data_IF_049301953117
#
_entry.id   IF_049301953117
#
_cell.length_a   1.000
_cell.length_b   1.000
_cell.length_c   1.000
_cell.angle_alpha   90.00
_cell.angle_beta   90.00
_cell.angle_gamma   90.00
#
_symmetry.space_group_name_H-M   'P 1'
#
loop_
_entity.id
_entity.type
_entity.pdbx_description
1 polymer ?
#
# COMPACT_ATOMS: atom_id res chain seq x y z
N UNK A 1 15.97 -2.18 -17.61
CA UNK A 1 14.58 -1.79 -17.14
C UNK A 1 14.32 -0.22 -16.08
N UNK A 2 13.85 0.21 -16.88
CA UNK A 2 13.87 1.61 -16.12
C UNK A 2 13.41 1.46 -14.71
N UNK A 3 13.78 2.03 -14.06
CA UNK A 3 13.22 1.91 -12.23
C UNK A 3 12.30 2.89 -12.39
N UNK A 4 10.88 2.16 -11.88
CA UNK A 4 10.20 3.15 -11.17
C UNK A 4 10.08 4.12 -10.53
N UNK A 5 9.94 5.58 -10.60
CA UNK A 5 9.83 6.43 -9.87
C UNK A 5 8.82 5.94 -8.57
N UNK A 6 9.20 7.17 -7.34
CA UNK A 6 8.44 7.35 -6.56
C UNK A 6 7.03 7.03 -6.37
N UNK A 7 6.16 8.06 -7.64
CA UNK A 7 5.01 8.33 -7.83
C UNK A 7 4.43 7.24 -9.01
N UNK A 8 5.29 6.45 -9.24
CA UNK A 8 4.69 5.53 -9.98
C UNK A 8 4.19 4.26 -9.23
N UNK A 9 5.27 3.93 -8.14
CA UNK A 9 4.88 2.67 -7.13
C UNK A 9 3.89 3.12 -6.47
N UNK A 10 3.93 4.28 -6.20
CA UNK A 10 3.11 4.69 -4.82
C UNK A 10 1.14 4.84 -6.09
N UNK A 11 1.16 5.24 -7.40
CA UNK A 11 0.30 4.70 -7.95
C UNK A 11 -0.23 4.00 -8.14
N UNK A 12 0.67 2.59 -8.59
CA UNK A 12 0.33 1.72 -8.77
C UNK A 12 0.00 0.84 -7.46
N UNK A 13 0.15 0.85 -6.40
CA UNK A 13 -0.21 0.78 -4.80
C UNK A 13 -1.79 1.07 -4.57
N UNK A 14 -2.03 2.36 -4.68
CA UNK A 14 -3.02 3.23 -4.62
C UNK A 14 -4.52 2.46 -5.73
N UNK A 15 -3.87 2.18 -6.68
CA UNK A 15 -5.01 1.26 -8.08
C UNK A 15 -4.95 -0.38 -7.61
N UNK A 16 -4.38 -0.55 -7.46
CA UNK A 16 -4.56 -1.88 -6.41
C UNK A 16 -5.20 -1.98 -5.42
N UNK A 17 -5.19 -1.63 -4.36
CA UNK A 17 -5.79 -0.97 -3.52
C UNK A 17 -7.12 -0.26 -3.48
N UNK A 18 -7.31 0.39 -4.35
CA UNK A 18 -8.60 1.16 -4.86
C UNK A 18 -9.92 -0.61 -5.53
N UNK A 19 -9.14 -1.33 -6.09
CA UNK A 19 -10.04 -2.54 -6.61
C UNK A 19 -10.27 -4.01 -5.22
N UNK A 20 -9.15 -3.44 -4.60
CA UNK A 20 -8.74 -4.62 -3.11
C UNK A 20 -10.31 -5.37 -2.16
N UNK A 21 -11.22 -4.15 -2.42
CA UNK A 21 -12.14 -4.23 -1.76
C UNK A 21 -12.42 -4.43 -0.11
N UNK A 22 -11.23 -3.20 0.22
CA UNK A 22 -10.79 -3.28 1.57
C UNK A 22 -10.91 -2.03 2.15
N UNK A 23 -11.41 -1.95 2.94
CA UNK A 23 -11.48 -0.63 4.15
C UNK A 23 -9.91 0.09 4.34
N UNK A 24 -9.67 1.26 4.23
CA UNK A 24 -8.91 1.79 4.56
C UNK A 24 -8.25 1.19 6.25
N UNK A 25 -9.04 1.15 6.84
CA UNK A 25 -8.98 0.79 8.38
C UNK A 25 -8.33 -0.75 8.47
N UNK A 26 -9.33 -1.12 7.42
CA UNK A 26 -8.22 -2.80 7.36
C UNK A 26 -6.89 -2.77 6.98
N UNK A 27 -6.84 -2.23 5.68
CA UNK A 27 -5.22 -2.03 5.26
C UNK A 27 -4.10 -1.65 6.34
N UNK A 28 -4.51 -0.32 6.88
CA UNK A 28 -4.28 0.39 8.25
C UNK A 28 -3.54 -0.29 9.32
N UNK A 29 -4.53 -1.13 9.95
CA UNK A 29 -4.56 -2.37 10.68
C UNK A 29 -3.42 -3.16 10.45
N UNK A 30 -3.73 -3.99 9.25
CA UNK A 30 -2.83 -5.06 9.11
C UNK A 30 -1.16 -4.02 8.43
N UNK A 31 -1.14 -3.33 8.00
CA UNK A 31 0.50 -2.89 7.93
C UNK A 31 0.85 -2.59 9.63
N UNK A 32 0.18 -2.11 9.99
CA UNK A 32 0.60 -1.42 11.49
C UNK A 32 1.01 -2.64 12.43
N UNK A 33 0.63 -3.70 12.36
CA UNK A 33 0.50 -4.97 12.87
C UNK A 33 1.89 -5.54 11.98
N UNK A 34 2.23 -5.05 10.68
CA UNK A 34 3.93 -5.53 10.48
C UNK A 34 4.69 -4.51 10.75
N UNK A 35 4.63 -3.44 11.77
CA UNK A 35 5.58 -2.77 12.08
C UNK A 35 5.31 -1.21 11.50
N UNK A 36 4.65 -0.71 10.33
CA UNK A 36 4.14 0.27 9.69
C UNK A 36 4.08 1.66 10.76
N UNK A 37 4.53 2.57 10.78
CA UNK A 37 5.07 3.77 11.73
C UNK A 37 4.04 5.04 11.50
N UNK A 38 3.11 4.96 10.64
CA UNK A 38 2.64 5.87 9.85
C UNK A 38 1.14 5.65 10.42
N UNK A 39 0.35 7.14 10.38
CA UNK A 39 -1.02 7.04 11.17
C UNK A 39 -2.01 6.40 10.05
N UNK A 40 -3.29 6.32 10.44
CA UNK A 40 -4.15 5.95 9.52
C UNK A 40 -4.46 7.26 8.07
N UNK A 41 -4.36 8.62 8.85
CA UNK A 41 -4.38 9.83 7.70
C UNK A 41 -3.06 10.06 6.88
N UNK A 42 -2.18 9.74 7.56
CA UNK A 42 -0.54 9.73 6.64
C UNK A 42 -1.22 8.62 5.45
N UNK A 43 -1.54 7.13 5.58
CA UNK A 43 -1.69 6.00 4.95
C UNK A 43 -2.97 6.35 3.61
N UNK A 44 -3.78 7.31 4.58
CA UNK A 44 -4.57 7.89 3.21
C UNK A 44 -4.36 9.41 2.58
N UNK A 45 -3.94 10.08 2.99
CA UNK A 45 -2.98 10.71 2.46
C UNK A 45 -1.73 10.27 1.13
N UNK A 46 -0.68 9.20 1.46
CA UNK A 46 -0.27 8.63 0.31
C UNK A 46 -0.90 7.75 -0.92
N UNK A 47 -2.28 7.14 0.00
CA UNK A 47 -3.06 6.72 -1.13
C UNK A 47 -3.62 7.45 -2.37
N UNK A 48 -3.69 8.85 -1.64
CA UNK A 48 -4.34 9.97 -2.30
C UNK A 48 -3.32 10.62 -3.24
N UNK A 49 -2.47 10.45 -2.97
CA UNK A 49 -1.48 11.32 -3.51
C UNK A 49 -0.98 12.28 -3.20
N UNK A 50 -1.20 13.08 -1.65
CA UNK A 50 -1.04 13.75 -1.58
C UNK A 50 0.60 14.35 -0.54
N UNK A 51 0.91 12.88 -0.32
CA UNK A 51 2.22 12.48 0.25
C UNK A 51 3.09 11.48 -0.47
N UNK A 52 3.88 11.47 0.03
CA UNK A 52 5.15 10.26 -0.23
C UNK A 52 5.18 9.92 0.85
N UNK A 53 5.39 8.34 0.80
CA UNK A 53 5.74 7.41 1.88
C UNK A 53 7.14 6.98 1.36
N UNK A 54 7.99 6.86 2.73
CA UNK A 54 9.89 6.37 2.47
C UNK A 54 9.36 5.02 2.12
N UNK A 55 10.73 4.38 1.21
CA UNK A 55 10.41 3.06 0.58
C UNK A 55 10.58 2.08 1.95
N UNK A 56 10.46 2.08 2.85
CA UNK A 56 10.66 1.00 4.17
C UNK A 56 9.03 0.83 4.31
N UNK A 57 8.50 1.95 4.31
CA UNK A 57 6.77 2.34 4.91
C UNK A 57 6.04 1.88 3.55
N UNK A 58 6.61 2.25 2.44
CA UNK A 58 5.71 2.11 0.88
C UNK A 58 5.58 0.21 0.78
N UNK A 59 7.39 -0.46 1.23
CA UNK A 59 7.07 -1.71 1.17
C UNK A 59 6.30 -2.39 2.68
N UNK A 60 6.38 -2.04 3.48
CA UNK A 60 5.19 -2.47 4.63
C UNK A 60 3.98 -2.38 3.67
N UNK A 61 3.22 -1.54 3.76
CA UNK A 61 1.97 -1.36 2.92
C UNK A 61 2.06 -2.24 1.70
N UNK A 62 2.37 -1.99 0.75
CA UNK A 62 2.61 -3.41 -0.17
C UNK A 62 2.50 -4.85 0.49
N UNK A 63 3.11 -5.40 1.24
CA UNK A 63 3.35 -6.23 1.68
C UNK A 63 1.63 -6.69 2.66
N UNK A 64 1.15 -5.96 3.56
CA UNK A 64 0.14 -5.66 3.68
C UNK A 64 -1.22 -5.65 3.04
N UNK A 65 -1.56 -5.15 1.83
CA UNK A 65 -2.09 -5.33 0.45
C UNK A 65 -1.85 -6.57 0.22
N UNK A 66 -0.95 -7.13 0.04
CA UNK A 66 -0.78 -8.47 -1.01
C UNK A 66 -1.06 -9.46 0.04
N UNK A 67 -1.05 -9.25 1.48
CA UNK A 67 -1.44 -10.87 2.21
C UNK A 67 -3.10 -10.01 2.56
N UNK A 68 -3.67 -9.25 2.46
CA UNK A 68 -5.12 -9.21 2.43
C UNK A 68 -5.54 -9.28 0.92
N UNK A 69 -4.60 -9.35 -0.25
CA UNK A 69 -5.56 -9.96 -1.53
C UNK A 69 -5.39 -11.24 -1.78
N UNK A 70 -4.20 -12.08 -0.79
CA UNK A 70 -4.00 -13.38 -1.14
C UNK A 70 -4.97 -13.99 -0.26
N UNK A 71 -5.77 -13.61 0.72
CA UNK A 71 -6.34 -14.24 1.61
C UNK A 71 -7.89 -13.90 0.96
N UNK A 72 -8.14 -13.12 -0.18
CA UNK A 72 -9.41 -12.98 -1.15
C UNK A 72 -8.91 -13.36 -1.95
N UNK A 73 -8.18 -14.38 -2.50
CA UNK A 73 -7.57 -14.81 -3.57
C UNK A 73 -7.72 -14.17 -4.69
N UNK A 74 -7.16 -12.85 -4.31
CA UNK A 74 -6.89 -11.77 -5.46
C UNK A 74 -5.34 -12.03 -6.39
N UNK A 75 -5.14 -12.69 -7.78
CA UNK A 75 -4.10 -12.18 -8.83
C UNK A 75 -3.46 -11.17 -8.29
N UNK A 76 -4.26 -9.70 -8.28
CA UNK A 76 -3.61 -8.56 -8.06
C UNK A 76 -2.46 -7.98 -7.21
N UNK A 77 -1.24 -7.83 -7.22
CA UNK A 77 -0.59 -7.53 -6.61
C UNK A 77 0.42 -6.02 -6.84
N UNK A 78 0.54 -5.34 -5.53
CA UNK A 78 1.18 -3.85 -5.25
C UNK A 78 2.52 -4.38 -5.06
N UNK A 79 3.11 -2.93 -5.89
CA UNK A 79 4.71 -3.39 -6.31
C UNK A 79 5.29 -2.89 -5.04
N UNK A 80 6.35 -3.43 -4.37
CA UNK A 80 7.38 -3.13 -3.72
C UNK A 80 8.06 -1.90 -4.44
N UNK A 81 9.17 -1.56 -3.96
CA UNK A 81 10.24 -0.23 -4.21
C UNK A 81 11.71 -1.15 -3.75
#
# INVERSE_FOLDING_TARGET
>A
MAERSQEEDRAALAAVYSRADLRLSELWLAYFALGGNAGQYEVEAYLTGMTELGDHEHNVLAHALNEELDDRGSAERAPYR
#
